data_IF_587361704552
#
_entry.id   IF_587361704552
#
_cell.length_a   1.000
_cell.length_b   1.000
_cell.length_c   1.000
_cell.angle_alpha   90.00
_cell.angle_beta   90.00
_cell.angle_gamma   90.00
#
_symmetry.space_group_name_H-M   'P 1'
#
loop_
_entity.id
_entity.type
_entity.pdbx_description
1 polymer ?
#
# COMPACT_ATOMS: atom_id res chain seq x y z
N UNK A 1 -34.58 -62.03 -5.28
CA UNK A 1 -34.66 -60.73 -4.95
C UNK A 1 -33.20 -60.04 -4.15
N UNK A 2 -32.18 -61.31 -4.04
CA UNK A 2 -31.42 -60.67 -3.02
C UNK A 2 -30.08 -60.37 -3.67
N UNK A 3 -29.78 -60.49 -5.31
CA UNK A 3 -29.27 -60.07 -6.40
C UNK A 3 -29.33 -58.72 -6.22
N UNK A 4 -30.50 -58.28 -7.19
CA UNK A 4 -31.11 -56.93 -7.26
C UNK A 4 -30.78 -55.85 -6.44
N UNK A 5 -30.90 -56.75 -4.86
CA UNK A 5 -30.77 -55.44 -3.62
C UNK A 5 -29.10 -55.31 -3.92
N UNK A 6 -28.44 -56.40 -3.97
CA UNK A 6 -27.05 -56.10 -3.89
C UNK A 6 -26.48 -55.12 -4.78
N UNK A 7 -26.91 -54.98 -6.17
CA UNK A 7 -26.74 -54.52 -6.66
C UNK A 7 -26.87 -52.94 -6.58
N UNK A 8 -28.41 -52.83 -6.10
CA UNK A 8 -28.88 -51.67 -6.45
C UNK A 8 -27.50 -51.28 -4.96
N UNK A 9 -27.22 -51.56 -3.91
CA UNK A 9 -26.80 -50.86 -2.35
C UNK A 9 -25.42 -50.83 -3.04
N UNK A 10 -24.78 -51.58 -4.20
CA UNK A 10 -23.44 -51.28 -5.00
C UNK A 10 -23.64 -49.88 -5.56
N UNK A 11 -24.25 -49.68 -6.14
CA UNK A 11 -24.47 -48.80 -7.07
C UNK A 11 -24.53 -46.98 -6.32
N UNK A 12 -25.59 -47.35 -5.11
CA UNK A 12 -25.25 -46.19 -4.55
C UNK A 12 -24.45 -46.32 -3.41
N UNK A 13 -23.59 -46.68 -3.51
CA UNK A 13 -22.24 -46.88 -2.62
C UNK A 13 -21.41 -46.57 -3.73
N UNK A 14 -21.34 -46.76 -4.79
CA UNK A 14 -20.08 -46.14 -5.69
C UNK A 14 -20.99 -44.43 -6.08
N UNK A 15 -21.84 -44.26 -6.00
CA UNK A 15 -22.46 -43.01 -6.52
C UNK A 15 -21.85 -41.93 -5.26
N UNK A 16 -22.14 -42.44 -4.05
CA UNK A 16 -21.81 -41.51 -2.71
C UNK A 16 -20.37 -41.65 -2.85
N UNK A 17 -19.24 -42.39 -3.02
CA UNK A 17 -18.12 -42.52 -3.24
C UNK A 17 -17.84 -41.53 -3.76
N UNK A 18 -18.31 -41.99 -5.79
CA UNK A 18 -18.10 -40.87 -6.38
C UNK A 18 -18.52 -39.48 -6.38
N UNK A 19 -19.40 -38.97 -5.25
CA UNK A 19 -19.75 -37.57 -5.15
C UNK A 19 -19.14 -36.98 -4.16
N UNK A 20 -18.47 -38.11 -3.25
CA UNK A 20 -17.20 -37.42 -1.86
C UNK A 20 -15.70 -37.10 -3.00
N UNK A 21 -15.77 -37.93 -4.01
CA UNK A 21 -13.83 -37.70 -4.09
C UNK A 21 -14.79 -36.22 -5.22
N UNK A 22 -15.32 -36.08 -5.78
CA UNK A 22 -15.91 -34.63 -6.55
C UNK A 22 -15.63 -33.73 -5.75
N UNK A 23 -16.57 -33.53 -4.47
CA UNK A 23 -16.81 -32.89 -3.35
C UNK A 23 -14.97 -32.35 -2.88
N UNK A 24 -14.57 -33.40 -2.60
CA UNK A 24 -13.29 -33.30 -2.09
C UNK A 24 -12.00 -32.72 -3.33
N UNK A 25 -12.13 -33.52 -4.24
CA UNK A 25 -11.63 -32.47 -5.67
C UNK A 25 -11.63 -30.99 -5.25
N UNK A 26 -13.08 -31.04 -5.31
CA UNK A 26 -13.21 -29.36 -5.67
C UNK A 26 -12.81 -28.75 -4.68
N UNK A 27 -12.94 -28.85 -3.07
CA UNK A 27 -12.55 -28.38 -2.03
C UNK A 27 -10.71 -28.55 -2.16
N UNK A 28 -10.41 -29.47 -2.57
CA UNK A 28 -8.85 -29.14 -3.00
C UNK A 28 -8.19 -27.80 -3.83
N UNK A 29 -8.84 -28.07 -5.28
CA UNK A 29 -8.81 -27.54 -6.11
C UNK A 29 -9.26 -25.70 -5.77
N UNK A 30 -10.14 -25.58 -5.01
CA UNK A 30 -10.45 -24.10 -4.12
C UNK A 30 -9.54 -23.81 -3.10
N UNK A 31 -9.19 -24.37 -2.00
CA UNK A 31 -8.20 -24.04 -1.55
C UNK A 31 -7.09 -23.72 -1.29
N UNK A 32 -6.18 -25.24 -2.27
CA UNK A 32 -5.49 -24.97 -2.84
C UNK A 32 -4.84 -23.94 -3.76
N UNK A 33 -5.25 -23.63 -4.86
CA UNK A 33 -5.20 -22.89 -6.05
C UNK A 33 -6.14 -21.92 -6.62
N UNK A 34 -7.57 -22.38 -6.11
CA UNK A 34 -8.15 -21.11 -7.18
C UNK A 34 -8.56 -19.68 -6.05
N UNK A 35 -8.17 -19.70 -4.78
CA UNK A 35 -8.34 -19.01 -3.80
C UNK A 35 -7.05 -17.98 -3.90
N UNK A 36 -6.02 -18.13 -4.53
CA UNK A 36 -4.33 -17.35 -4.59
C UNK A 36 -4.41 -17.15 -5.88
N UNK A 37 -5.19 -16.77 -6.83
CA UNK A 37 -5.37 -16.46 -8.01
C UNK A 37 -6.09 -15.01 -8.00
N UNK A 38 -4.88 -14.48 -9.22
CA UNK A 38 -5.86 -13.16 -9.00
C UNK A 38 -6.80 -12.35 -9.83
N UNK A 39 -7.52 -11.96 -9.39
CA UNK A 39 -8.96 -11.39 -10.08
C UNK A 39 -8.71 -10.34 -11.42
N UNK A 40 -8.99 -10.75 -12.36
CA UNK A 40 -8.98 -9.49 -13.64
C UNK A 40 -10.63 -8.48 -13.16
N UNK A 41 -9.59 -7.31 -12.90
CA UNK A 41 -10.57 -6.20 -12.82
C UNK A 41 -11.34 -5.76 -14.18
N UNK A 42 -12.46 -6.01 -14.47
CA UNK A 42 -13.92 -6.22 -15.55
C UNK A 42 -14.19 -4.19 -15.47
N UNK A 43 -14.52 -4.50 -13.86
CA UNK A 43 -15.10 -3.46 -13.42
C UNK A 43 -14.24 -2.16 -13.22
N UNK A 44 -14.93 -1.02 -13.73
CA UNK A 44 -14.49 0.27 -13.56
C UNK A 44 -12.85 0.15 -13.60
N UNK A 45 -11.95 -0.27 -14.07
CA UNK A 45 -10.81 -0.40 -14.51
C UNK A 45 -9.98 0.73 -14.68
N UNK A 46 -10.59 1.88 -15.48
CA UNK A 46 -9.77 2.99 -15.46
C UNK A 46 -10.35 4.18 -14.52
N UNK A 47 -11.10 4.12 -13.61
CA UNK A 47 -11.48 4.54 -12.16
C UNK A 47 -10.10 3.78 -11.55
N UNK A 48 -10.23 2.80 -11.37
CA UNK A 48 -8.87 1.92 -10.17
C UNK A 48 -7.75 3.33 -10.25
N UNK A 49 -7.70 3.04 -12.01
CA UNK A 49 -6.13 3.14 -12.40
C UNK A 49 -6.21 4.92 -11.98
N UNK A 50 -6.93 5.89 -12.31
CA UNK A 50 -6.83 6.96 -11.77
C UNK A 50 -6.99 7.40 -10.70
N UNK A 51 -7.06 6.73 -9.51
CA UNK A 51 -6.98 6.53 -7.79
C UNK A 51 -6.11 6.05 -7.85
N UNK A 52 -5.46 5.31 -8.54
CA UNK A 52 -4.01 4.74 -8.20
C UNK A 52 -2.86 5.64 -8.60
N UNK A 53 -2.86 6.44 -9.71
CA UNK A 53 -1.78 7.42 -10.18
C UNK A 53 -2.47 8.43 -9.47
N UNK A 54 -3.46 9.16 -9.11
CA UNK A 54 -3.52 9.85 -8.16
C UNK A 54 -3.01 10.00 -6.19
N UNK A 55 -2.74 8.95 -6.34
CA UNK A 55 -2.50 7.97 -4.57
C UNK A 55 -0.72 8.45 -4.65
N UNK A 56 -0.67 8.74 -3.22
CA UNK A 56 1.02 9.38 -3.10
C UNK A 56 1.43 7.82 -2.67
N UNK A 57 2.34 7.30 -3.54
CA UNK A 57 2.88 6.04 -3.20
C UNK A 57 4.00 6.77 -3.64
N UNK A 58 5.12 5.64 -2.37
CA UNK A 58 6.63 5.56 -2.51
C UNK A 58 7.54 4.53 -3.16
N UNK A 59 8.41 4.91 -3.99
CA UNK A 59 9.58 3.71 -4.69
C UNK A 59 9.92 4.50 -4.78
N UNK A 60 11.55 3.51 -5.07
CA UNK A 60 13.34 3.57 -5.24
C UNK A 60 13.20 3.74 -6.41
N UNK A 61 12.12 3.82 -7.40
CA UNK A 61 12.48 4.11 -8.46
C UNK A 61 12.94 2.93 -9.68
N UNK A 62 12.88 3.22 -10.94
CA UNK A 62 14.07 1.80 -11.52
C UNK A 62 13.51 0.91 -12.21
N UNK A 63 12.08 1.10 -12.40
CA UNK A 63 11.42 -0.15 -12.76
C UNK A 63 10.52 0.78 -14.05
N UNK A 64 9.77 0.02 -15.53
CA UNK A 64 9.10 0.74 -15.94
C UNK A 64 7.21 0.05 -15.96
N UNK A 65 7.88 -1.20 -15.04
CA UNK A 65 6.20 -1.29 -15.22
C UNK A 65 5.77 -1.77 -13.68
N UNK A 66 4.76 -0.36 -13.46
CA UNK A 66 4.08 -0.56 -11.73
C UNK A 66 3.55 -1.40 -10.98
N UNK A 67 3.86 -2.06 -9.97
CA UNK A 67 3.08 -2.87 -9.44
C UNK A 67 2.38 -2.00 -7.68
N UNK A 68 1.63 -1.41 -7.53
CA UNK A 68 0.89 -0.64 -6.34
C UNK A 68 0.92 -2.36 -5.23
N UNK A 69 1.25 -1.53 -4.25
CA UNK A 69 1.03 -2.51 -2.84
C UNK A 69 0.58 -1.77 -1.77
N UNK A 70 -0.72 -1.73 -1.54
CA UNK A 70 -1.26 -1.02 -0.78
C UNK A 70 -1.54 -1.86 1.05
N UNK A 71 -0.98 -1.32 1.86
CA UNK A 71 -0.61 -2.01 3.27
C UNK A 71 -0.71 -0.62 4.11
N UNK A 72 -0.64 -0.99 5.77
CA UNK A 72 -0.45 -0.45 6.96
C UNK A 72 1.00 -1.30 7.68
N UNK A 73 1.39 -0.37 8.08
CA UNK A 73 3.00 -0.79 8.73
C UNK A 73 2.96 -2.08 9.68
N UNK A 74 2.13 -2.48 10.18
CA UNK A 74 2.32 -3.77 11.25
C UNK A 74 1.58 -4.81 10.64
N UNK A 75 1.08 -5.00 9.46
CA UNK A 75 0.86 -5.87 8.52
C UNK A 75 1.57 -6.90 7.92
N UNK A 76 1.65 -8.38 9.11
CA UNK A 76 2.54 -9.12 8.91
C UNK A 76 2.75 -9.72 7.45
N UNK A 77 1.57 -9.64 6.66
CA UNK A 77 1.59 -10.26 5.08
C UNK A 77 2.56 -9.55 4.14
N UNK A 78 1.92 -7.78 4.33
CA UNK A 78 2.77 -7.01 3.84
C UNK A 78 4.68 -7.02 4.17
N UNK A 79 5.09 -7.06 5.55
CA UNK A 79 6.02 -7.25 5.99
C UNK A 79 6.85 -8.46 5.35
N UNK A 80 6.01 -9.42 5.33
CA UNK A 80 6.74 -10.42 4.48
C UNK A 80 7.26 -10.65 3.11
N UNK A 81 5.98 -9.99 1.94
CA UNK A 81 5.91 -9.77 0.72
C UNK A 81 7.37 -8.77 1.14
N UNK A 82 7.41 -7.24 1.79
CA UNK A 82 8.99 -6.51 1.31
C UNK A 82 9.96 -7.13 1.32
N UNK A 83 10.29 -8.15 2.69
CA UNK A 83 11.26 -9.11 2.23
C UNK A 83 11.85 -10.00 1.50
N UNK A 84 10.45 -10.62 1.23
CA UNK A 84 10.99 -11.92 0.23
C UNK A 84 10.95 -11.70 -1.42
N UNK A 85 9.36 -11.15 -1.71
CA UNK A 85 8.92 -10.86 -2.93
C UNK A 85 9.31 -9.48 -3.78
N UNK A 86 9.37 -8.58 -2.82
CA UNK A 86 9.76 -7.01 -3.31
C UNK A 86 11.26 -6.66 -4.14
N UNK A 87 11.96 -7.39 -3.20
CA UNK A 87 13.13 -7.50 -3.90
C UNK A 87 13.75 -8.17 -5.37
N UNK A 88 12.59 -9.37 -5.48
CA UNK A 88 13.12 -10.29 -6.69
C UNK A 88 12.43 -9.53 -7.80
N UNK A 89 11.03 -8.74 -7.64
CA UNK A 89 10.12 -7.90 -8.34
C UNK A 89 11.00 -6.53 -9.25
N UNK A 90 11.72 -6.29 -7.85
CA UNK A 90 12.73 -4.89 -8.28
C UNK A 90 14.11 -5.19 -8.92
N UNK A 91 14.30 -6.36 -8.96
CA UNK A 91 15.49 -6.52 -9.36
C UNK A 91 15.22 -7.40 -10.67
N UNK A 92 13.59 -7.85 -11.43
CA UNK A 92 13.52 -7.99 -12.64
C UNK A 92 12.89 -6.79 -13.26
N UNK A 93 12.93 -5.33 -12.74
CA UNK A 93 12.43 -4.44 -13.26
C UNK A 93 11.25 -4.37 -13.12
N UNK A 94 10.74 -4.67 -12.22
CA UNK A 94 9.55 -3.95 -11.61
C UNK A 94 9.40 -2.78 -10.96
N UNK A 95 8.61 -1.72 -10.94
CA UNK A 95 8.39 -0.54 -10.23
C UNK A 95 7.75 -0.66 -9.10
N UNK A 96 8.12 -1.74 -8.20
CA UNK A 96 7.20 -1.76 -6.79
C UNK A 96 7.13 -0.12 -5.54
N UNK A 97 5.46 0.25 -6.35
CA UNK A 97 4.92 1.19 -5.32
C UNK A 97 4.24 0.99 -4.42
N UNK A 98 4.73 1.36 -3.18
CA UNK A 98 3.99 1.45 -2.06
C UNK A 98 3.33 2.36 -1.39
N UNK A 99 1.61 2.14 -0.85
CA UNK A 99 0.89 3.47 -0.64
C UNK A 99 0.66 2.45 0.55
N UNK A 100 1.26 3.73 1.61
CA UNK A 100 1.52 3.59 2.75
C UNK A 100 -0.38 3.90 3.63
N UNK A 101 -1.26 3.55 4.81
CA UNK A 101 -2.23 4.18 5.16
C UNK A 101 -2.06 3.46 6.68
N UNK A 102 -2.99 4.60 7.40
CA UNK A 102 -3.02 4.65 9.32
C UNK A 102 -4.36 4.06 9.35
N UNK A 103 -4.57 3.13 9.52
CA UNK A 103 -5.53 1.85 9.59
C UNK A 103 -6.54 3.22 10.67
N UNK A 104 -8.27 3.61 10.34
CA UNK A 104 -9.01 4.09 10.83
C UNK A 104 -9.29 3.73 12.22
N UNK A 105 -9.73 4.66 13.19
CA UNK A 105 -10.33 3.95 14.41
C UNK A 105 -12.03 3.25 14.31
N UNK A 106 -11.71 1.71 14.71
CA UNK A 106 -12.89 0.72 14.67
C UNK A 106 -13.16 0.58 16.55
N UNK A 107 -14.52 0.77 16.05
CA UNK A 107 -15.20 0.40 17.51
C UNK A 107 -14.85 1.11 18.65
N UNK A 108 -14.25 2.34 18.92
CA UNK A 108 -13.74 3.39 19.76
C UNK A 108 -12.03 2.96 20.16
N UNK A 109 -11.63 1.77 19.05
CA UNK A 109 -10.36 1.21 19.29
C UNK A 109 -9.25 2.03 18.60
N UNK A 110 -8.41 2.32 19.26
CA UNK A 110 -7.39 3.22 18.27
C UNK A 110 -6.48 1.62 17.22
N UNK A 111 -6.49 2.01 16.23
CA UNK A 111 -5.79 0.92 14.84
C UNK A 111 -4.77 1.52 14.84
N UNK A 112 -4.17 2.83 14.84
CA UNK A 112 -2.93 3.08 14.17
C UNK A 112 -2.18 3.92 15.23
N UNK A 113 -0.82 3.93 15.63
CA UNK A 113 -0.12 4.92 16.67
C UNK A 113 0.07 6.22 16.02
N UNK A 114 0.22 7.10 17.08
CA UNK A 114 0.47 8.63 16.42
C UNK A 114 1.96 8.77 16.07
N UNK A 115 2.94 7.99 15.98
CA UNK A 115 4.01 7.86 15.27
C UNK A 115 3.77 7.46 13.73
N UNK A 116 3.15 6.31 14.14
CA UNK A 116 2.38 5.50 12.50
C UNK A 116 1.80 6.67 11.63
N UNK A 117 1.09 7.19 12.25
CA UNK A 117 0.12 8.27 11.46
C UNK A 117 1.35 9.82 11.57
N UNK A 118 2.20 9.80 12.27
CA UNK A 118 3.13 10.96 12.09
C UNK A 118 4.11 10.73 10.49
N UNK A 119 4.07 9.26 10.18
CA UNK A 119 5.29 8.64 9.00
C UNK A 119 4.20 8.90 7.99
N UNK A 120 3.04 8.21 7.95
CA UNK A 120 2.27 8.22 6.79
C UNK A 120 1.96 9.61 6.41
N UNK A 121 1.49 10.88 7.39
CA UNK A 121 1.29 12.31 6.96
C UNK A 121 2.98 12.52 6.06
N UNK A 122 4.15 12.27 6.34
CA UNK A 122 5.26 12.57 5.93
C UNK A 122 5.37 11.64 4.87
N UNK A 123 5.16 10.43 4.62
CA UNK A 123 5.16 9.95 3.54
C UNK A 123 3.61 10.18 1.81
N UNK A 124 3.42 10.73 2.35
CA UNK A 124 2.25 11.11 1.28
C UNK A 124 2.97 12.69 0.95
N UNK A 125 3.17 13.44 2.18
CA UNK A 125 4.04 15.14 1.37
C UNK A 125 4.80 14.60 0.32
N UNK A 126 6.14 14.13 1.16
CA UNK A 126 7.27 13.59 0.69
C UNK A 126 7.88 13.12 -0.72
N UNK A 127 6.86 11.81 -0.82
CA UNK A 127 7.58 10.41 -0.95
C UNK A 127 8.57 9.46 -0.86
N UNK A 128 9.36 9.92 0.19
CA UNK A 128 10.81 9.85 0.60
C UNK A 128 10.47 8.34 1.28
N UNK A 129 11.23 7.72 0.03
CA UNK A 129 11.74 6.03 -0.26
C UNK A 129 12.31 5.82 1.13
N UNK A 130 13.73 6.54 1.39
CA UNK A 130 14.61 6.18 2.56
C UNK A 130 13.82 6.01 4.04
N UNK A 131 12.66 7.25 3.95
CA UNK A 131 11.55 7.15 5.55
C UNK A 131 11.01 5.65 5.17
N UNK A 132 10.30 5.15 3.84
CA UNK A 132 9.79 3.80 3.89
C UNK A 132 10.46 2.98 4.15
N UNK A 133 11.46 2.87 3.67
CA UNK A 133 12.58 1.89 3.82
C UNK A 133 12.98 1.50 5.41
N UNK A 134 13.13 2.71 5.68
CA UNK A 134 13.22 2.32 7.29
C UNK A 134 12.45 2.25 8.45
N UNK A 135 10.87 2.66 8.07
CA UNK A 135 10.06 2.21 8.52
C UNK A 135 9.81 0.89 8.41
N UNK A 136 9.41 0.50 7.26
CA UNK A 136 9.20 -1.16 7.03
C UNK A 136 9.77 -1.66 7.47
N UNK A 137 11.27 -1.97 7.77
CA UNK A 137 12.37 -2.48 8.24
C UNK A 137 12.15 -2.85 9.76
N UNK A 138 11.66 -1.77 10.71
CA UNK A 138 11.44 -1.28 11.95
C UNK A 138 10.00 -2.01 12.39
N UNK A 139 9.85 -2.74 13.61
CA UNK A 139 9.07 -3.30 14.10
C UNK A 139 8.17 -2.02 14.83
N UNK A 140 6.76 -2.16 14.47
CA UNK A 140 5.87 -1.57 14.55
C UNK A 140 5.75 -0.75 15.98
N UNK A 141 6.26 -1.66 17.26
CA UNK A 141 6.63 -1.68 18.50
C UNK A 141 7.31 -0.31 18.48
N UNK A 142 8.05 -0.52 17.78
CA UNK A 142 9.92 0.20 17.92
C UNK A 142 10.12 0.98 17.66
N UNK A 143 9.60 1.99 16.71
CA UNK A 143 8.70 2.80 15.35
C UNK A 143 8.26 3.55 16.46
N UNK A 144 8.84 4.74 16.74
CA UNK A 144 8.81 6.30 17.16
C UNK A 144 8.79 7.58 16.47
N UNK A 145 8.92 7.42 15.06
CA UNK A 145 8.84 8.66 14.20
C UNK A 145 9.84 9.91 14.86
N UNK A 146 10.82 10.02 15.20
CA UNK A 146 11.69 10.67 15.85
C UNK A 146 11.94 11.84 14.37
N UNK A 147 11.76 12.95 14.66
CA UNK A 147 12.32 13.97 14.40
C UNK A 147 10.93 14.84 13.08
N UNK A 148 10.10 13.44 13.05
CA UNK A 148 8.86 13.78 12.10
C UNK A 148 7.93 14.70 12.75
N UNK A 149 7.08 15.67 11.91
CA UNK A 149 6.12 16.05 12.83
C UNK A 149 4.55 15.75 13.43
N UNK A 150 3.97 15.86 14.53
CA UNK A 150 2.97 15.15 14.55
C UNK A 150 1.89 15.66 13.79
N UNK A 151 1.28 14.56 13.24
CA UNK A 151 -0.13 14.51 12.85
C UNK A 151 -1.44 14.98 13.39
N UNK A 152 -1.38 14.46 14.60
CA UNK A 152 -2.63 14.85 15.85
C UNK A 152 -2.66 16.43 16.04
N UNK A 153 -1.51 17.33 16.12
CA UNK A 153 -1.37 18.36 16.60
C UNK A 153 -0.99 19.14 15.18
N UNK A 154 -1.47 18.55 14.32
CA UNK A 154 -1.27 19.50 12.68
C UNK A 154 -2.73 19.25 11.82
N UNK A 155 -3.30 20.25 11.81
CA UNK A 155 -4.56 19.78 11.33
C UNK A 155 -4.32 19.28 9.52
N UNK A 156 -3.18 20.09 8.75
CA UNK A 156 -2.94 20.21 7.71
C UNK A 156 -2.57 18.07 7.49
N UNK A 157 -1.74 18.24 8.22
CA UNK A 157 -1.51 16.55 8.45
C UNK A 157 -2.08 15.26 8.82
N UNK A 158 -2.91 15.98 9.46
CA UNK A 158 -4.12 15.25 9.46
C UNK A 158 -5.35 15.17 8.63
N UNK A 159 -5.40 15.86 8.21
CA UNK A 159 -5.97 16.07 7.10
C UNK A 159 -5.54 15.05 5.52
N UNK A 160 -4.19 14.84 6.10
CA UNK A 160 -3.48 14.13 5.07
C UNK A 160 -3.61 12.69 4.69
N UNK A 161 -3.19 12.46 6.44
CA UNK A 161 -3.67 11.08 7.43
C UNK A 161 -5.19 10.53 6.92
N UNK A 162 -6.35 11.57 6.81
CA UNK A 162 -7.70 11.17 6.16
C UNK A 162 -7.77 11.00 5.06
N UNK A 163 -7.36 11.63 4.29
CA UNK A 163 -7.19 11.38 2.52
C UNK A 163 -6.46 9.91 2.40
N UNK A 164 -5.60 9.47 2.74
CA UNK A 164 -5.15 8.57 2.85
C UNK A 164 -6.28 7.08 3.28
N UNK A 165 -7.46 7.29 4.22
CA UNK A 165 -7.96 6.21 4.50
C UNK A 165 -9.38 6.30 3.94
N UNK A 166 -9.75 7.65 2.81
CA UNK A 166 -10.40 7.72 2.00
C UNK A 166 -10.42 7.22 0.92
N UNK A 167 -8.86 7.59 0.58
CA UNK A 167 -8.04 6.71 -0.39
C UNK A 167 -8.80 4.99 -0.38
N UNK A 168 -7.88 4.24 0.69
CA UNK A 168 -8.28 3.05 0.60
C UNK A 168 -9.64 2.74 0.89
N UNK A 169 -10.63 3.40 1.41
CA UNK A 169 -12.34 3.12 1.47
C UNK A 169 -12.62 3.05 -0.18
N UNK A 170 -12.52 4.13 -0.62
CA UNK A 170 -13.02 4.26 -2.14
C UNK A 170 -12.37 3.00 -3.05
N UNK A 171 -10.88 2.84 -2.61
CA UNK A 171 -10.32 1.46 -3.36
C UNK A 171 -11.27 0.49 -3.69
N UNK A 172 -10.97 0.34 -1.90
CA UNK A 172 -12.01 -1.07 -1.72
C UNK A 172 -12.65 -1.45 -1.42
N UNK A 173 -13.70 -0.41 -1.94
CA UNK A 173 -15.38 -0.24 -2.71
C UNK A 173 -15.16 -0.79 -3.99
N UNK A 174 -14.36 0.17 -4.79
CA UNK A 174 -14.33 -0.34 -6.45
C UNK A 174 -14.05 -2.10 -6.51
N UNK A 175 -12.56 -2.00 -5.51
CA UNK A 175 -12.46 -3.26 -5.84
C UNK A 175 -13.28 -4.62 -5.28
N UNK A 176 -14.15 -4.62 -4.33
CA UNK A 176 -15.36 -5.28 -4.02
C UNK A 176 -15.84 -5.32 -4.97
N UNK A 177 -16.91 -4.54 -5.70
CA UNK A 177 -17.45 -4.09 -6.79
C UNK A 177 -16.94 -5.08 -7.96
N UNK A 178 -15.70 -5.12 -8.16
CA UNK A 178 -15.10 -5.83 -9.07
C UNK A 178 -14.88 -7.16 -8.63
N UNK A 179 -15.15 -7.37 -7.63
CA UNK A 179 -15.16 -9.06 -7.06
C UNK A 179 -14.07 -9.25 -6.33
N UNK A 180 -12.94 -8.44 -6.04
CA UNK A 180 -11.55 -8.51 -5.64
C UNK A 180 -11.85 -8.83 -3.94
N UNK A 181 -11.66 -9.29 -3.01
CA UNK A 181 -11.21 -9.65 -1.77
C UNK A 181 -10.38 -8.44 -1.39
N UNK A 182 -10.44 -8.16 0.15
CA UNK A 182 -10.29 -6.99 0.66
C UNK A 182 -9.37 -7.15 1.80
N UNK A 183 -8.26 -8.23 1.44
CA UNK A 183 -7.46 -8.09 2.68
C UNK A 183 -6.07 -7.54 2.49
N UNK A 184 -5.12 -7.28 3.53
CA UNK A 184 -4.24 -6.56 3.33
C UNK A 184 -3.20 -7.45 3.31
N UNK A 185 -1.95 -7.36 2.11
CA UNK A 185 -1.41 -6.50 1.42
C UNK A 185 -2.82 -6.61 0.40
N UNK A 186 -3.27 -5.57 -0.71
CA UNK A 186 -3.90 -5.27 -1.61
C UNK A 186 -2.81 -5.08 -2.54
N UNK A 187 -2.45 -6.34 -3.85
CA UNK A 187 -1.62 -5.77 -4.87
C UNK A 187 -2.24 -5.58 -6.10
N UNK A 188 -2.23 -4.52 -6.84
CA UNK A 188 -2.84 -4.20 -8.31
C UNK A 188 -1.49 -4.16 -8.99
N UNK A 189 -1.73 -4.65 -10.41
CA UNK A 189 -0.65 -4.49 -11.74
C UNK A 189 -1.31 -4.41 -12.58
N UNK A 190 -0.58 -4.41 -13.74
CA UNK A 190 -1.66 -4.68 -15.12
C UNK A 190 -0.60 -6.04 -15.53
N UNK A 191 -1.32 -6.40 -16.25
CA UNK A 191 -0.19 -7.79 -16.71
C UNK A 191 0.17 -8.03 -17.74
N UNK A 192 0.43 -8.51 -18.53
CA UNK A 192 1.74 -8.31 -20.30
C UNK A 192 0.31 -7.75 -21.35
N UNK A 193 -0.80 -8.37 -21.09
CA UNK A 193 -1.85 -7.88 -22.01
C UNK A 193 -2.50 -6.63 -21.94
N UNK A 194 -2.17 -5.60 -20.79
CA UNK A 194 -2.59 -4.69 -20.36
C UNK A 194 -3.48 -4.49 -19.16
N UNK A 195 -4.33 -6.12 -18.95
CA UNK A 195 -5.21 -6.08 -18.14
C UNK A 195 -4.93 -5.84 -16.78
N UNK A 196 -5.86 -4.87 -15.96
CA UNK A 196 -5.54 -4.35 -14.85
C UNK A 196 -6.10 -6.20 -13.96
N UNK A 197 -5.17 -6.20 -12.75
CA UNK A 197 -5.39 -7.06 -11.66
C UNK A 197 -4.93 -6.45 -10.59
N UNK A 198 -5.67 -7.51 -9.47
CA UNK A 198 -5.79 -7.67 -8.06
C UNK A 198 -5.88 -8.99 -7.40
N UNK A 199 -4.71 -8.69 -6.24
CA UNK A 199 -5.27 -9.87 -5.20
C UNK A 199 -5.10 -8.89 -3.71
N UNK A 200 -5.90 -10.29 -3.16
CA UNK A 200 -5.29 -10.04 -1.62
C UNK A 200 -4.48 -10.85 -1.16
N UNK A 201 -3.47 -10.68 -1.93
CA UNK A 201 -1.99 -11.12 -1.50
C UNK A 201 -1.28 -11.60 0.08
N UNK A 202 -2.32 -11.76 0.95
CA UNK A 202 -1.92 -12.01 2.18
C UNK A 202 -0.77 -13.61 1.78
N UNK A 203 -1.46 -14.37 0.96
CA UNK A 203 -0.02 -15.87 1.50
C UNK A 203 0.92 -15.60 0.00
N UNK A 204 1.81 -16.17 0.27
CA UNK A 204 3.41 -16.14 -0.84
C UNK A 204 2.79 -17.05 -1.79
N UNK A 205 2.38 -18.05 -2.14
CA UNK A 205 1.53 -18.82 -3.10
C UNK A 205 0.82 -17.93 -3.73
N UNK A 206 0.60 -17.00 -3.74
CA UNK A 206 -0.44 -15.27 -4.60
C UNK A 206 0.84 -14.70 -5.29
N UNK A 207 2.14 -14.79 -4.58
CA UNK A 207 3.08 -14.25 -5.18
C UNK A 207 4.09 -14.56 -6.50
N UNK A 208 3.53 -15.74 -6.63
CA UNK A 208 4.16 -16.81 -7.75
C UNK A 208 3.48 -16.04 -9.16
N UNK A 209 2.00 -15.92 -9.08
CA UNK A 209 1.08 -15.31 -10.17
C UNK A 209 1.79 -13.85 -10.30
N UNK A 210 1.82 -13.43 -9.68
CA UNK A 210 2.33 -11.68 -9.91
C UNK A 210 3.63 -11.81 -10.25
N UNK A 211 4.69 -13.00 -10.14
CA UNK A 211 5.60 -12.88 -10.85
C UNK A 211 5.76 -14.07 -12.66
N UNK A 212 4.98 -14.32 -12.73
CA UNK A 212 4.79 -15.39 -13.92
C UNK A 212 3.57 -14.11 -14.92
N UNK A 213 2.76 -13.20 -14.08
CA UNK A 213 2.23 -12.45 -14.62
C UNK A 213 3.36 -10.76 -15.41
N UNK A 214 4.23 -10.68 -14.77
CA UNK A 214 5.30 -9.72 -14.55
C UNK A 214 6.78 -10.36 -15.85
N UNK A 215 6.59 -11.50 -15.61
CA UNK A 215 7.93 -11.77 -16.26
C UNK A 215 9.34 -12.03 -15.60
N UNK A 216 9.01 -11.88 -14.26
CA UNK A 216 9.48 -11.62 -12.83
C UNK A 216 10.24 -13.11 -12.48
N UNK A 217 9.69 -14.25 -13.14
CA UNK A 217 10.29 -15.41 -12.91
C UNK A 217 11.47 -16.07 -13.10
N UNK A 218 11.69 -15.61 -14.22
CA UNK A 218 13.39 -16.48 -15.16
C UNK A 218 14.51 -15.11 -14.52
N UNK A 219 14.08 -13.84 -14.10
CA UNK A 219 15.23 -13.26 -13.33
C UNK A 219 15.90 -13.20 -12.07
N UNK A 220 16.26 -14.17 -11.73
CA UNK A 220 17.00 -14.60 -10.57
C UNK A 220 18.27 -13.82 -10.89
N UNK A 221 17.94 -12.92 -9.66
CA UNK A 221 19.37 -11.90 -9.06
C UNK A 221 20.45 -12.79 -9.45
N UNK A 222 21.53 -11.96 -10.01
CA UNK A 222 22.92 -12.68 -10.67
C UNK A 222 23.40 -13.17 -8.94
N UNK A 223 24.02 -14.36 -9.05
CA UNK A 223 24.33 -14.27 -7.32
C UNK A 223 25.51 -13.41 -7.34
N UNK A 224 25.54 -12.86 -5.57
CA UNK A 224 26.01 -11.88 -5.24
C UNK A 224 27.58 -12.44 -5.94
N UNK A 225 28.35 -11.37 -6.63
CA UNK A 225 29.58 -12.14 -7.24
C UNK A 225 30.40 -11.95 -6.19
N UNK A 226 30.57 -13.41 -5.19
CA UNK A 226 31.70 -13.52 -4.45
C UNK A 226 32.93 -12.68 -5.31
N UNK A 227 33.59 -11.80 -5.19
CA UNK A 227 35.15 -11.40 -4.96
C UNK A 227 35.54 -12.19 -4.82
N UNK A 228 35.73 -13.56 -5.38
CA UNK A 228 36.89 -14.42 -4.93
C UNK A 228 38.43 -13.17 -4.50
N UNK A 229 38.49 -12.87 -3.70
CA UNK A 229 39.50 -12.56 -3.47
C UNK A 229 40.68 -13.87 -3.56
N UNK A 230 40.95 -13.43 -4.89
CA UNK A 230 42.30 -14.23 -5.28
C UNK A 230 43.13 -13.87 -4.15
N UNK A 231 43.40 -14.96 -3.26
CA UNK A 231 44.54 -15.34 -2.48
C UNK A 231 45.68 -15.48 -3.75
N UNK A 232 46.45 -14.45 -4.42
CA UNK A 232 47.27 -14.38 -5.06
C UNK A 232 48.77 -14.24 -3.87
N UNK A 233 49.15 -15.76 -4.13
CA UNK A 233 50.02 -16.48 -3.61
C UNK A 233 51.06 -15.63 -3.67
N UNK A 234 51.89 -15.06 -2.78
CA UNK A 234 53.08 -14.09 -3.21
C UNK A 234 54.02 -15.30 -3.53
N UNK A 235 55.24 -15.09 -4.73
CA UNK A 235 56.44 -15.62 -4.84
C UNK A 235 57.39 -14.82 -4.20
N UNK A 236 57.56 -15.27 -3.17
CA UNK A 236 58.78 -14.25 -2.20
C UNK A 236 60.19 -14.95 -3.67
N UNK A 237 60.62 -13.66 -4.48
CA UNK A 237 61.57 -13.67 -4.62
C UNK A 237 62.27 -12.37 -4.75
N UNK A 238 63.21 -12.13 -4.08
CA UNK A 238 63.53 -10.82 -4.26
C UNK A 238 64.82 -10.37 -5.49
N UNK A 239 63.91 -9.09 -6.31
CA UNK A 239 65.05 -8.97 -7.79
C UNK A 239 64.47 -7.31 -7.37
N UNK A 240 65.12 -6.40 -6.86
CA UNK A 240 64.93 -4.71 -6.99
C UNK A 240 64.66 -4.68 -8.93
N UNK A 241 63.85 -4.21 -9.42
CA UNK A 241 63.60 -3.77 -10.97
C UNK A 241 63.61 -2.39 -11.08
N UNK A 242 64.51 -1.52 -11.39
CA UNK A 242 64.47 -0.26 -11.50
C UNK A 242 62.84 0.64 -11.95
N UNK A 243 62.94 2.13 -11.26
CA UNK A 243 62.09 3.12 -11.42
C UNK A 243 61.79 3.21 -12.99
N UNK A 244 60.64 3.01 -12.55
CA UNK A 244 59.88 3.28 -14.80
C UNK A 244 59.67 4.81 -14.36
N UNK A 245 60.18 6.03 -14.78
CA UNK A 245 59.44 7.17 -14.91
C UNK A 245 58.17 7.26 -15.85
N UNK A 246 57.37 7.71 -15.04
CA UNK A 246 56.63 8.48 -15.96
C UNK A 246 55.52 7.92 -17.24
N UNK A 247 54.44 7.41 -16.45
CA UNK A 247 53.00 7.53 -17.35
C UNK A 247 52.67 8.80 -17.26
N UNK A 248 52.18 9.68 -18.24
CA UNK A 248 51.40 11.34 -17.67
C UNK A 248 50.20 10.76 -17.71
N UNK A 249 49.56 10.98 -16.89
CA UNK A 249 48.43 11.24 -16.40
C UNK A 249 47.54 12.23 -17.58
N UNK A 250 46.27 11.61 -18.26
CA UNK A 250 45.37 12.43 -18.49
C UNK A 250 45.13 13.94 -18.03
N UNK A 251 45.62 14.76 -18.45
CA UNK A 251 45.34 16.40 -17.84
C UNK A 251 43.75 16.29 -18.04
N UNK A 252 42.76 16.61 -16.48
CA UNK A 252 41.40 17.35 -16.50
C UNK A 252 41.48 18.70 -17.60
N UNK A 253 40.48 18.49 -18.72
CA UNK A 253 40.43 19.60 -18.94
C UNK A 253 39.96 20.94 -17.52
N UNK A 254 40.70 22.18 -18.07
CA UNK A 254 40.73 23.28 -17.08
C UNK A 254 39.42 24.06 -17.23
N UNK A 255 38.57 23.86 -15.69
CA UNK A 255 37.45 24.19 -15.41
C UNK A 255 37.61 26.21 -16.22
N UNK A 256 36.71 26.09 -16.58
CA UNK A 256 36.39 27.63 -16.42
C UNK A 256 36.46 28.47 -15.49
N UNK A 257 37.09 29.65 -15.21
CA UNK A 257 37.30 30.64 -14.39
C UNK A 257 35.49 30.89 -13.99
N UNK A 258 35.93 30.90 -12.50
CA UNK A 258 34.15 31.16 -12.18
C UNK A 258 34.35 32.92 -12.19
N UNK A 259 33.03 33.32 -12.91
CA UNK A 259 32.69 34.87 -12.84
C UNK A 259 32.88 35.19 -11.13
N UNK A 260 34.11 36.19 -11.05
CA UNK A 260 34.45 37.07 -10.32
C UNK A 260 33.93 38.16 -10.45
N UNK A 261 32.55 38.84 -9.58
CA UNK A 261 32.27 40.58 -9.30
C UNK A 261 31.17 40.60 -9.33
N UNK A 262 29.79 39.95 -8.58
CA UNK A 262 29.29 40.56 -9.07
C UNK A 262 28.88 41.23 -6.98
N UNK A 263 29.48 42.77 -7.20
CA UNK A 263 29.05 43.67 -5.86
C UNK A 263 27.42 43.24 -5.30
N UNK A 264 28.18 43.46 -4.01
CA UNK A 264 26.47 43.13 -3.05
C UNK A 264 25.51 44.20 -3.58
N UNK A 265 24.44 44.01 -4.20
CA UNK A 265 23.94 45.32 -4.38
C UNK A 265 23.46 46.23 -2.92
N UNK A 266 23.59 47.17 -2.81
CA UNK A 266 23.43 48.57 -1.86
C UNK A 266 21.28 48.07 -1.41
N UNK A 267 21.15 48.12 -0.37
CA UNK A 267 19.75 47.86 0.13
C UNK A 267 19.38 49.51 -0.31
N UNK A 268 17.91 49.20 -0.97
CA UNK A 268 16.93 50.34 -1.94
C UNK A 268 16.62 51.16 -0.21
N UNK A 269 16.60 52.37 -0.32
CA UNK A 269 15.79 52.84 1.12
C UNK A 269 14.37 52.60 0.76
N UNK A 270 13.37 52.52 1.69
CA UNK A 270 11.93 53.13 1.31
C UNK A 270 11.24 54.43 0.89
N UNK A 271 10.49 54.16 -0.02
CA UNK A 271 10.35 55.55 -1.00
C UNK A 271 8.94 56.60 0.14
N UNK A 272 9.11 57.77 0.36
CA UNK A 272 9.10 58.60 1.00
C UNK A 272 7.73 58.92 1.21
N UNK A 273 7.15 58.60 2.30
CA UNK A 273 5.45 58.94 3.01
C UNK A 273 4.92 59.89 1.76
N UNK A 274 4.21 60.04 0.86
CA UNK A 274 3.10 60.82 0.25
C UNK A 274 1.86 60.85 0.78
N UNK A 275 1.66 61.81 1.63
CA UNK A 275 0.29 61.98 2.16
C UNK A 275 -0.84 62.30 1.56
N UNK A 276 -1.42 61.17 1.72
CA UNK A 276 -2.82 60.96 1.16
C UNK A 276 -3.81 62.30 1.24
N UNK A 277 -4.43 62.97 0.42
CA UNK A 277 -5.35 64.05 0.24
C UNK A 277 -6.57 63.59 0.40
N UNK A 278 -6.96 63.96 1.48
CA UNK A 278 -8.55 63.53 1.57
C UNK A 278 -9.37 64.45 0.81
N UNK A 279 -10.37 62.86 0.18
CA UNK A 279 -11.73 63.25 -0.29
C UNK A 279 -12.65 62.35 0.33
N UNK A 280 -13.54 63.01 0.29
CA UNK A 280 -15.00 62.75 0.96
C UNK A 280 -15.64 61.39 0.72
N UNK A 281 -15.35 60.57 1.72
CA UNK A 281 -16.13 59.00 1.83
C UNK A 281 -17.66 58.91 1.87
N UNK A 282 -18.31 58.52 0.45
CA UNK A 282 -19.41 57.71 0.52
C UNK A 282 -19.64 56.70 1.11
N UNK A 283 -20.42 57.13 3.05
CA UNK A 283 -20.78 55.94 2.70
C UNK A 283 -21.02 54.86 2.13
N UNK A 284 -20.74 53.40 1.99
CA UNK A 284 -21.92 52.77 1.42
C UNK A 284 -22.65 51.81 2.09
N UNK A 285 -23.98 52.27 1.55
CA UNK A 285 -25.38 51.46 2.54
C UNK A 285 -24.91 49.41 2.79
N UNK A 286 -25.60 49.55 3.86
CA UNK A 286 -25.34 48.28 4.58
C UNK A 286 -26.76 47.56 3.64
N UNK A 287 -26.06 46.39 3.54
CA UNK A 287 -27.11 45.38 2.47
C UNK A 287 -27.95 44.78 3.63
N UNK A 288 -29.42 44.65 3.51
CA UNK A 288 -30.74 44.62 4.76
C UNK A 288 -29.93 43.65 5.12
N UNK A 289 -30.31 43.32 6.29
CA UNK A 289 -30.25 41.96 7.29
C UNK A 289 -30.97 41.01 6.88
N UNK A 290 -30.94 40.06 5.99
CA UNK A 290 -31.65 38.54 6.03
C UNK A 290 -31.27 37.95 6.59
N UNK A 291 -31.99 37.75 7.98
CA UNK A 291 -32.52 37.26 9.09
C UNK A 291 -32.90 35.42 8.56
N UNK A 292 -31.91 34.55 8.95
CA UNK A 292 -31.63 33.07 8.46
C UNK A 292 -33.06 32.90 9.35
N UNK A 293 -33.81 32.23 7.99
CA UNK A 293 -35.35 31.85 8.45
C UNK A 293 -35.05 30.25 9.02
N UNK A 294 -35.15 29.91 10.48
CA UNK A 294 -34.92 29.01 11.03
C UNK A 294 -35.53 27.71 10.28
N UNK A 295 -35.27 26.23 9.92
CA UNK A 295 -35.22 25.07 9.10
C UNK A 295 -36.39 24.52 10.13
N UNK A 296 -37.86 24.34 9.37
CA UNK A 296 -38.78 23.98 9.89
C UNK A 296 -38.30 22.59 10.40
N UNK A 297 -39.39 22.18 11.44
CA UNK A 297 -38.97 20.82 12.33
C UNK A 297 -39.58 19.62 11.77
N UNK A 298 -38.36 18.88 11.23
CA UNK A 298 -39.27 17.57 10.63
C UNK A 298 -39.46 16.96 11.49
N UNK A 299 -40.40 15.84 11.51
CA UNK A 299 -41.49 15.30 12.27
C UNK A 299 -40.59 13.99 12.48
N UNK A 300 -40.28 13.84 13.77
CA UNK A 300 -39.55 12.66 14.29
C UNK A 300 -40.58 11.10 13.56
N UNK A 301 -39.50 10.61 13.90
CA UNK A 301 -40.65 8.93 13.33
C UNK A 301 -40.71 8.76 14.59
N UNK A 302 -41.69 8.53 14.95
CA UNK A 302 -42.55 7.19 16.46
C UNK A 302 -41.45 6.18 16.40
N UNK A 303 -40.88 5.73 17.54
CA UNK A 303 -40.45 4.72 17.83
C UNK A 303 -41.27 3.70 18.26
N UNK A 304 -41.77 2.95 17.50
CA UNK A 304 -42.46 1.81 17.89
C UNK A 304 -41.77 0.68 18.54
N UNK A 305 -41.95 0.73 20.17
CA UNK A 305 -42.23 -0.09 21.44
C UNK A 305 -41.77 -1.72 20.77
N UNK A 306 -40.77 -2.32 20.70
CA UNK A 306 -41.16 -3.69 20.73
C UNK A 306 -42.37 -4.24 21.63
N UNK A 307 -43.07 -4.88 21.38
CA UNK A 307 -43.84 -5.55 22.90
C UNK A 307 -42.66 -6.78 23.15
N UNK A 308 -42.52 -6.88 24.05
CA UNK A 308 -41.80 -8.39 25.09
C UNK A 308 -42.72 -8.94 25.30
N UNK A 309 -42.81 -9.56 24.51
CA UNK A 309 -43.35 -11.30 24.54
C UNK A 309 -42.45 -12.25 25.67
N UNK A 310 -42.90 -12.94 26.97
CA UNK A 310 -42.59 -13.21 28.15
C UNK A 310 -41.83 -14.60 27.43
N UNK A 311 -40.94 -15.00 27.86
CA UNK A 311 -39.69 -16.50 27.33
C UNK A 311 -40.91 -17.38 28.05
N UNK A 312 -41.80 -18.46 27.11
CA UNK A 312 -42.12 -19.29 27.51
C UNK A 312 -40.88 -20.84 28.02
N UNK A 313 -41.26 -21.26 29.38
CA UNK A 313 -40.42 -22.01 30.01
C UNK A 313 -40.80 -23.58 28.77
N UNK A 314 -39.65 -24.09 28.34
CA UNK A 314 -39.41 -25.19 28.13
C UNK A 314 -39.25 -26.24 29.12
N UNK A 315 -40.03 -26.92 29.44
CA UNK A 315 -40.32 -27.99 30.01
C UNK A 315 -39.17 -28.78 29.80
N UNK A 316 -37.80 -29.66 30.66
CA UNK A 316 -37.30 -30.63 30.34
C UNK A 316 -37.60 -31.94 29.94
N UNK A 317 -36.99 -33.03 29.29
CA UNK A 317 -37.04 -34.44 29.23
C UNK A 317 -35.43 -34.68 29.61
N UNK A 318 -35.21 -35.13 30.77
CA UNK A 318 -34.27 -36.40 31.32
C UNK A 318 -34.15 -37.66 29.93
N UNK A 319 -33.33 -37.62 29.54
CA UNK A 319 -32.85 -38.86 28.97
C UNK A 319 -31.15 -39.17 29.17
N UNK A 320 -31.19 -39.78 30.12
CA UNK A 320 -30.36 -40.49 30.44
C UNK A 320 -29.61 -41.60 29.25
N UNK A 321 -28.71 -42.22 28.33
CA UNK A 321 -28.12 -42.92 28.07
C UNK A 321 -27.19 -43.52 28.13
N UNK A 322 -26.44 -44.26 28.79
CA UNK A 322 -25.47 -45.26 28.82
C UNK A 322 -24.06 -45.40 27.90
#
# INVERSE_FOLDING_TARGET
>A
MTALRRVLIWSIMALVVGALLVAAGYWAYWNFYSRFQPVTISRAPAEIQRLLDEASWVSPGGGDTPLYVVAYHDNPAARRFEREAAPQLRAAGVDVRAIAFARPDQDGRIQSTAAERATVAELWLTRDWSLYEQWSATPARQWRAEGLPSADRNLARAAVVDAGRVFVERLTTLLRDAGVETQYPIILWRDRQGFLKACACADDRSWAFVRDDLDASGRSAPPPVETEASSEEAPENGRAAPADPGLPYPSLPAMPPSPSGVAPARPLSPPGTSTPRTTPQTSPQAPPNVQPRAPAATPRPQRSTPSRQPPEAKRGDDTTFY
#
